data_IF_522042475897
#
_entry.id   IF_522042475897
#
_cell.length_a   1.000
_cell.length_b   1.000
_cell.length_c   1.000
_cell.angle_alpha   90.00
_cell.angle_beta   90.00
_cell.angle_gamma   90.00
#
_symmetry.space_group_name_H-M   'P 1'
#
loop_
_entity.id
_entity.type
_entity.pdbx_description
1 polymer ?
#
# COMPACT_ATOMS: atom_id res chain seq x y z
N UNK A 1 24.04 -11.33 -4.48
CA UNK A 1 22.76 -10.71 -5.01
C UNK A 1 22.67 -11.11 -6.53
N UNK A 2 21.94 -11.49 -7.38
CA UNK A 2 22.41 -12.26 -8.76
C UNK A 2 22.45 -10.52 -9.94
N UNK A 3 23.68 -10.13 -9.95
CA UNK A 3 24.06 -8.59 -10.29
C UNK A 3 23.99 -8.49 -11.84
N UNK A 4 23.76 -9.95 -12.56
CA UNK A 4 23.85 -10.02 -13.53
C UNK A 4 22.47 -10.42 -14.39
N UNK A 5 21.09 -10.27 -13.59
CA UNK A 5 19.94 -10.64 -14.34
C UNK A 5 19.32 -9.15 -14.61
N UNK A 6 18.77 -9.40 -15.91
CA UNK A 6 18.05 -8.61 -16.53
C UNK A 6 17.14 -7.80 -15.73
N UNK A 7 16.53 -7.84 -15.28
CA UNK A 7 15.68 -7.12 -13.88
C UNK A 7 16.30 -6.47 -12.91
N UNK A 8 17.86 -6.86 -12.45
CA UNK A 8 18.98 -5.72 -11.81
C UNK A 8 19.04 -4.32 -13.01
N UNK A 9 19.42 -5.11 -13.81
CA UNK A 9 19.98 -3.96 -14.69
C UNK A 9 18.74 -2.69 -15.06
N UNK A 10 17.90 -3.37 -15.37
CA UNK A 10 16.71 -2.33 -15.66
C UNK A 10 16.20 -1.51 -14.21
N UNK A 11 16.25 -2.26 -13.33
CA UNK A 11 16.11 -1.26 -11.59
C UNK A 11 17.00 -0.19 -11.58
N UNK A 12 17.87 -1.09 -11.92
CA UNK A 12 19.29 0.43 -11.26
C UNK A 12 19.45 1.63 -12.48
N UNK A 13 19.58 1.24 -14.13
CA UNK A 13 19.97 1.84 -15.08
C UNK A 13 18.10 2.83 -15.44
N UNK A 14 17.60 1.89 -15.40
CA UNK A 14 15.97 2.92 -16.10
C UNK A 14 14.76 3.32 -14.60
N UNK A 15 14.85 2.29 -14.03
CA UNK A 15 13.77 2.49 -12.78
C UNK A 15 14.41 3.46 -12.18
N UNK A 16 15.21 3.43 -11.65
CA UNK A 16 15.82 4.16 -10.14
C UNK A 16 15.68 5.63 -10.58
N UNK A 17 16.51 5.89 -12.07
CA UNK A 17 16.60 7.22 -12.17
C UNK A 17 15.36 7.84 -12.98
N UNK A 18 14.20 6.84 -13.26
CA UNK A 18 13.00 7.71 -14.16
C UNK A 18 12.08 7.59 -13.03
N UNK A 19 12.16 6.98 -11.61
CA UNK A 19 11.79 7.49 -10.57
C UNK A 19 11.52 8.45 -9.69
N UNK A 20 12.92 8.38 -9.68
CA UNK A 20 13.66 9.63 -9.17
C UNK A 20 13.53 10.94 -10.00
N UNK A 21 12.88 11.06 -11.00
CA UNK A 21 12.49 12.35 -11.92
C UNK A 21 11.42 12.77 -11.41
N UNK A 22 10.58 11.43 -11.49
CA UNK A 22 9.09 11.74 -11.23
C UNK A 22 9.01 12.54 -9.50
N UNK A 23 9.47 11.65 -9.03
CA UNK A 23 9.79 12.07 -7.56
C UNK A 23 10.08 13.41 -7.17
N UNK A 24 11.17 13.90 -8.01
CA UNK A 24 11.51 15.21 -8.07
C UNK A 24 10.34 16.46 -8.33
N UNK A 25 9.58 16.21 -9.58
CA UNK A 25 8.87 16.69 -10.33
C UNK A 25 7.61 17.33 -9.17
N UNK A 26 6.81 15.77 -9.03
CA UNK A 26 5.70 15.80 -8.05
C UNK A 26 5.84 16.00 -6.62
N UNK A 27 7.14 15.90 -5.99
CA UNK A 27 7.53 16.48 -4.67
C UNK A 27 7.49 17.62 -4.96
N UNK A 28 8.07 18.78 -5.64
CA UNK A 28 8.32 20.13 -5.74
C UNK A 28 7.43 20.42 -6.28
N UNK A 29 6.06 19.96 -6.83
CA UNK A 29 4.73 20.25 -7.04
C UNK A 29 3.52 20.45 -5.83
N UNK A 30 3.93 19.07 -5.22
CA UNK A 30 3.23 18.68 -4.02
C UNK A 30 3.81 19.82 -2.97
N UNK A 31 5.02 19.98 -2.94
CA UNK A 31 5.46 21.09 -1.46
C UNK A 31 5.27 22.46 -1.86
N UNK A 32 5.06 22.72 -3.31
CA UNK A 32 4.93 24.33 -4.14
C UNK A 32 3.43 24.77 -3.87
N UNK A 33 2.17 23.56 -3.77
CA UNK A 33 0.90 23.57 -3.33
C UNK A 33 0.63 23.77 -1.92
N UNK A 34 1.43 23.28 -1.38
CA UNK A 34 0.86 23.60 0.49
C UNK A 34 1.18 25.08 1.02
N UNK A 35 1.87 25.72 -0.23
CA UNK A 35 1.68 26.94 0.66
C UNK A 35 0.78 27.74 -0.15
N UNK A 36 -0.03 27.02 -0.89
CA UNK A 36 -1.15 28.14 -1.70
C UNK A 36 -2.74 26.98 -0.67
N UNK A 37 -2.54 25.81 -0.99
CA UNK A 37 -3.84 24.20 -0.23
C UNK A 37 -3.47 24.18 0.94
N UNK A 38 -4.13 24.33 1.93
CA UNK A 38 -3.70 24.09 3.37
C UNK A 38 -4.73 22.70 3.54
N UNK A 39 -5.75 22.52 2.47
CA UNK A 39 -6.52 21.04 2.89
C UNK A 39 -5.34 20.16 2.41
N UNK A 40 -4.51 19.86 1.71
CA UNK A 40 -3.10 19.35 1.50
C UNK A 40 -4.43 18.48 0.42
N UNK A 41 -5.26 18.55 -0.60
CA UNK A 41 -6.05 17.87 -1.33
C UNK A 41 -4.62 17.54 -2.14
N UNK A 42 -4.61 18.42 -2.86
CA UNK A 42 -3.36 18.75 -4.48
C UNK A 42 -2.37 17.52 -4.03
N UNK A 43 -1.75 17.84 -2.93
CA UNK A 43 -0.69 17.36 -2.23
C UNK A 43 -1.01 15.75 -2.20
N UNK A 44 -2.17 15.48 -2.03
CA UNK A 44 -2.31 13.85 -2.09
C UNK A 44 -2.34 13.25 -3.62
N UNK A 45 -3.05 14.15 -4.57
CA UNK A 45 -3.25 13.99 -5.55
C UNK A 45 -2.02 13.87 -6.38
N UNK A 46 -0.74 14.11 -6.08
CA UNK A 46 0.45 14.36 -6.42
C UNK A 46 0.84 13.13 -6.11
N UNK A 47 0.67 12.43 -4.48
CA UNK A 47 1.06 11.12 -3.93
C UNK A 47 0.70 10.13 -4.76
N UNK A 48 -0.88 10.11 -5.33
CA UNK A 48 -1.43 9.08 -6.25
C UNK A 48 -1.33 8.93 -7.43
N UNK A 49 -0.57 10.22 -8.09
CA UNK A 49 -0.19 9.46 -9.36
C UNK A 49 1.19 9.03 -9.57
N UNK A 50 2.06 10.26 -8.41
CA UNK A 50 3.58 8.99 -8.11
C UNK A 50 3.64 7.65 -7.76
N UNK A 51 2.21 7.26 -7.12
CA UNK A 51 2.42 6.04 -7.06
C UNK A 51 1.66 5.48 -8.19
N UNK A 52 0.67 6.04 -8.72
CA UNK A 52 0.41 5.18 -10.35
C UNK A 52 1.28 5.28 -11.43
N UNK A 53 2.07 6.31 -11.42
CA UNK A 53 3.53 6.28 -11.97
C UNK A 53 4.42 5.05 -11.46
N UNK A 54 4.56 4.56 -10.40
CA UNK A 54 5.60 3.85 -9.95
C UNK A 54 4.72 2.24 -10.45
N UNK A 55 3.20 2.37 -10.27
CA UNK A 55 2.95 1.32 -10.70
C UNK A 55 3.08 0.65 -12.47
N UNK A 56 2.87 1.79 -13.42
CA UNK A 56 2.58 1.61 -14.31
C UNK A 56 4.00 1.54 -14.85
N UNK A 57 4.82 2.55 -14.43
CA UNK A 57 6.41 2.11 -15.02
C UNK A 57 7.07 0.82 -14.73
N UNK A 58 6.75 0.54 -13.80
CA UNK A 58 7.49 -0.94 -12.94
C UNK A 58 7.12 -2.37 -13.79
N UNK A 59 5.68 -1.81 -13.75
CA UNK A 59 4.54 -3.10 -14.63
C UNK A 59 3.58 -3.81 -14.16
N UNK A 60 3.40 -3.16 -12.64
CA UNK A 60 2.23 -3.94 -12.04
C UNK A 60 0.91 -3.25 -11.89
N UNK A 61 0.25 -4.69 -12.02
CA UNK A 61 -1.51 -4.55 -12.13
C UNK A 61 -1.94 -4.77 -11.01
N UNK A 62 -2.75 -4.38 -10.57
CA UNK A 62 -3.31 -4.04 -9.28
C UNK A 62 -4.81 -4.43 -9.16
N UNK A 63 -5.52 -5.71 -8.47
CA UNK A 63 -6.89 -5.97 -8.59
C UNK A 63 -7.22 -5.77 -7.10
N UNK A 64 -8.18 -4.95 -7.39
CA UNK A 64 -9.04 -4.03 -5.71
C UNK A 64 -10.22 -4.76 -5.91
N UNK A 65 -10.06 -4.97 -5.06
CA UNK A 65 -11.95 -5.43 -4.50
C UNK A 65 -12.01 -4.75 -2.75
N UNK A 66 -13.85 -4.82 -2.77
CA UNK A 66 -14.06 -4.27 -1.42
C UNK A 66 -14.09 -3.07 -1.29
N UNK A 67 -13.86 -2.17 -2.23
CA UNK A 67 -13.70 -0.55 -2.39
C UNK A 67 -15.57 -0.04 -1.72
N UNK A 68 -16.30 -1.26 -2.33
CA UNK A 68 -17.93 -0.68 -2.07
C UNK A 68 -18.36 -1.06 -0.89
N UNK A 69 -17.52 -1.40 0.13
CA UNK A 69 -17.72 -1.52 1.73
C UNK A 69 -17.90 -0.46 2.19
N UNK A 70 -16.84 0.75 1.74
CA UNK A 70 -16.64 2.07 2.56
C UNK A 70 -17.51 2.62 1.62
N UNK A 71 -17.65 3.76 2.82
CA UNK A 71 -18.68 5.00 2.43
C UNK A 71 -17.73 6.04 2.39
N UNK A 72 -18.59 6.90 1.52
CA UNK A 72 -17.39 8.05 1.11
C UNK A 72 -17.52 9.40 2.40
N UNK A 73 -16.40 10.01 2.13
CA UNK A 73 -16.42 10.79 3.20
C UNK A 73 -16.24 10.47 4.69
N UNK A 74 -16.07 9.73 5.18
CA UNK A 74 -16.37 8.70 6.30
C UNK A 74 -14.95 8.70 6.41
N UNK A 75 -14.28 8.71 7.46
CA UNK A 75 -13.05 8.84 7.96
C UNK A 75 -12.55 7.34 8.95
N UNK A 76 -11.83 6.90 8.10
CA UNK A 76 -10.99 5.73 8.67
C UNK A 76 -9.74 5.55 9.13
N UNK A 77 -9.09 3.97 9.56
CA UNK A 77 -8.42 3.63 10.15
C UNK A 77 -7.96 2.41 9.32
N UNK A 78 -6.89 2.62 7.91
CA UNK A 78 -6.75 1.31 7.41
C UNK A 78 -5.48 0.76 7.90
N UNK A 79 -5.64 -0.92 7.83
CA UNK A 79 -4.58 -1.57 8.57
C UNK A 79 -4.39 -2.83 7.94
N UNK A 80 -3.17 -2.65 7.25
CA UNK A 80 -2.46 -3.28 6.55
C UNK A 80 -1.63 -4.29 6.61
N UNK A 81 -1.12 -5.55 6.41
CA UNK A 81 -0.16 -6.19 6.50
C UNK A 81 1.24 -5.55 5.20
N UNK A 82 2.69 -5.94 5.95
CA UNK A 82 3.20 -5.42 5.20
C UNK A 82 4.18 -6.26 4.66
N UNK A 83 4.49 -6.50 3.29
CA UNK A 83 5.08 -7.35 2.44
C UNK A 83 6.32 -6.78 1.33
N UNK A 84 6.04 -5.41 1.06
CA UNK A 84 7.01 -4.57 0.46
C UNK A 84 6.61 -3.21 0.35
N UNK A 85 8.10 -2.71 -0.40
CA UNK A 85 7.86 -1.34 -0.28
C UNK A 85 6.55 -0.36 -1.47
N UNK A 86 6.31 -1.82 -2.24
CA UNK A 86 5.23 -1.81 -3.42
C UNK A 86 3.63 -1.45 -2.50
N UNK A 87 3.46 -1.96 -1.19
CA UNK A 87 2.28 -2.17 -0.47
C UNK A 87 1.82 -0.93 -0.49
N UNK A 88 2.82 0.26 -0.55
CA UNK A 88 2.62 2.15 -0.10
C UNK A 88 1.79 2.78 -1.53
N UNK A 89 2.09 2.34 -2.75
CA UNK A 89 2.10 3.12 -3.81
C UNK A 89 0.81 1.60 -4.28
N UNK A 90 0.46 0.91 -4.07
CA UNK A 90 -0.81 -0.23 -4.18
C UNK A 90 -1.86 0.82 -3.75
N UNK A 91 -1.79 0.67 -2.44
CA UNK A 91 -2.49 1.31 -1.64
C UNK A 91 -2.94 2.63 -1.62
N UNK A 92 -2.15 3.71 -2.29
CA UNK A 92 -2.36 5.44 -2.50
C UNK A 92 -2.74 5.52 -3.72
N UNK A 93 -2.40 4.66 -4.83
CA UNK A 93 -3.14 4.31 -6.23
C UNK A 93 -4.64 4.14 -5.87
N UNK A 94 -5.06 2.79 -4.89
CA UNK A 94 -6.04 2.27 -5.04
C UNK A 94 -7.11 2.89 -4.25
N UNK A 95 -6.95 3.68 -2.97
CA UNK A 95 -8.19 4.14 -2.43
C UNK A 95 -8.26 5.24 -2.65
N UNK A 96 -9.61 6.12 -2.60
CA UNK A 96 -10.14 6.97 -2.87
C UNK A 96 -10.31 7.83 -1.94
N UNK A 97 -9.62 7.82 -0.86
CA UNK A 97 -9.20 8.50 0.54
C UNK A 97 -8.20 9.35 0.63
N UNK A 98 -8.28 10.30 0.97
CA UNK A 98 -7.02 11.16 1.57
C UNK A 98 -6.18 10.59 2.73
N UNK A 99 -5.12 9.87 2.26
CA UNK A 99 -4.19 9.26 3.48
C UNK A 99 -3.17 9.95 3.88
N UNK A 100 -2.64 9.99 5.10
CA UNK A 100 -1.73 9.86 6.07
C UNK A 100 -1.26 8.27 5.98
N UNK A 101 0.29 8.33 6.07
CA UNK A 101 0.78 7.20 6.73
C UNK A 101 1.63 7.33 8.51
N UNK A 102 1.66 6.46 8.34
CA UNK A 102 2.97 6.50 10.22
C UNK A 102 3.85 5.53 9.46
N UNK A 103 5.02 7.03 9.16
CA UNK A 103 6.08 5.95 8.25
C UNK A 103 7.84 6.61 9.42
N UNK A 104 8.85 5.64 8.84
CA UNK A 104 9.83 5.93 10.00
C UNK A 104 9.94 7.46 9.44
N UNK A 105 10.95 7.99 10.96
CA UNK A 105 11.96 9.23 10.99
C UNK A 105 12.64 9.43 9.60
N UNK A 106 14.03 8.17 9.24
CA UNK A 106 14.63 8.25 8.66
C UNK A 106 14.19 8.75 7.23
N UNK A 107 12.90 7.98 6.69
CA UNK A 107 12.26 8.73 5.08
C UNK A 107 11.86 10.15 5.68
N UNK A 108 12.00 10.88 6.08
CA UNK A 108 11.95 12.67 6.43
C UNK A 108 13.22 13.23 5.68
N UNK A 109 14.62 12.57 5.95
CA UNK A 109 15.71 12.85 5.62
C UNK A 109 15.57 12.87 4.02
N UNK A 110 15.08 12.31 3.64
CA UNK A 110 14.98 11.64 1.82
C UNK A 110 14.78 13.06 1.34
N UNK A 111 15.21 13.76 0.03
CA UNK A 111 14.90 14.67 -0.52
C UNK A 111 13.35 14.80 -1.21
N UNK A 112 12.91 16.34 -1.79
CA UNK A 112 11.47 15.91 -1.79
C UNK A 112 10.64 15.16 -1.50
N UNK A 113 10.94 13.92 -1.53
CA UNK A 113 10.09 12.39 -0.06
C UNK A 113 9.42 13.32 1.05
N UNK A 114 11.03 13.34 1.65
CA UNK A 114 11.16 13.70 3.02
C UNK A 114 10.32 15.00 3.46
N UNK A 115 10.72 15.90 2.62
CA UNK A 115 9.83 17.63 2.65
C UNK A 115 8.63 17.59 2.16
N UNK A 116 7.82 17.14 1.87
CA UNK A 116 6.71 16.43 1.19
C UNK A 116 5.85 15.30 2.46
N UNK A 117 6.73 14.37 2.51
CA UNK A 117 6.15 14.07 4.35
C UNK A 117 5.70 14.75 5.52
N UNK A 118 6.77 15.25 5.22
CA UNK A 118 6.95 16.83 6.62
C UNK A 118 5.56 17.71 6.51
N UNK A 119 5.43 18.29 5.14
CA UNK A 119 4.76 19.42 4.56
C UNK A 119 3.06 19.12 4.22
N UNK A 120 3.21 17.63 4.40
CA UNK A 120 1.87 17.17 4.16
C UNK A 120 1.23 16.48 5.60
N UNK A 121 1.95 16.44 6.22
CA UNK A 121 0.86 16.24 7.58
C UNK A 121 1.46 14.38 7.84
N UNK A 122 2.45 14.05 7.48
CA UNK A 122 2.78 11.93 7.58
C UNK A 122 3.24 12.57 8.95
N UNK A 123 2.73 10.81 9.90
CA UNK A 123 3.59 10.93 10.79
C UNK A 123 5.06 10.29 10.51
N UNK A 124 5.69 11.14 11.30
CA UNK A 124 6.98 10.63 11.07
C UNK A 124 7.72 10.03 12.37
N UNK A 125 7.80 8.66 12.84
CA UNK A 125 7.76 8.38 14.12
C UNK A 125 9.43 7.04 14.34
N UNK A 126 10.04 7.78 15.26
CA UNK A 126 11.11 7.09 15.75
C UNK A 126 10.53 5.58 16.35
N UNK A 127 11.09 4.86 15.33
CA UNK A 127 10.51 3.57 15.94
C UNK A 127 10.60 2.57 16.94
N UNK A 128 12.54 3.15 17.47
CA UNK A 128 12.75 2.49 18.76
C UNK A 128 12.63 3.75 19.98
N UNK A 129 12.22 4.89 20.10
CA UNK A 129 11.83 5.73 21.12
C UNK A 129 10.87 6.68 20.39
N UNK A 130 9.19 5.43 20.58
CA UNK A 130 7.98 6.41 20.17
C UNK A 130 7.51 7.27 20.69
N UNK A 131 7.38 8.57 20.89
CA UNK A 131 6.89 9.73 21.44
C UNK A 131 5.26 9.64 21.02
N UNK A 132 4.69 8.53 22.09
CA UNK A 132 3.13 8.63 21.69
C UNK A 132 2.41 9.29 21.93
N UNK A 133 2.61 10.13 23.11
CA UNK A 133 1.90 11.45 23.01
C UNK A 133 2.10 12.33 22.00
N UNK A 134 3.35 12.68 21.52
CA UNK A 134 3.17 13.64 20.29
C UNK A 134 2.28 13.42 19.08
N UNK A 135 2.51 11.55 19.33
CA UNK A 135 1.90 11.48 17.89
C UNK A 135 0.50 11.12 18.27
N UNK A 136 0.30 10.56 19.14
CA UNK A 136 -1.76 11.03 19.32
C UNK A 136 -2.38 12.38 19.50
N UNK A 137 -1.62 13.39 20.13
CA UNK A 137 -1.94 14.79 19.53
C UNK A 137 -2.35 15.15 17.97
N UNK A 138 -1.41 14.83 17.30
CA UNK A 138 -0.87 14.88 15.74
C UNK A 138 -2.06 13.69 15.26
N UNK A 139 -2.23 12.47 15.31
CA UNK A 139 -3.15 11.73 14.92
C UNK A 139 -4.61 12.70 15.23
N UNK A 140 -5.01 13.14 16.54
CA UNK A 140 -6.23 13.63 17.15
C UNK A 140 -6.72 14.88 15.68
N UNK A 141 -5.72 15.56 15.56
CA UNK A 141 -5.79 17.00 14.68
C UNK A 141 -6.12 16.24 13.25
N UNK A 142 -5.39 15.61 12.69
CA UNK A 142 -5.69 14.55 11.69
C UNK A 142 -6.85 14.23 11.39
N UNK A 143 -7.75 13.64 12.02
CA UNK A 143 -8.47 12.92 12.25
C UNK A 143 -9.84 14.34 12.27
N UNK A 144 -9.57 15.20 13.51
CA UNK A 144 -10.76 16.54 13.03
C UNK A 144 -10.58 17.16 11.71
N UNK A 145 -9.49 17.03 10.95
CA UNK A 145 -9.54 17.26 9.60
C UNK A 145 -10.12 16.49 8.79
N UNK A 146 -10.79 15.27 8.86
CA UNK A 146 -11.70 13.95 8.06
C UNK A 146 -10.45 13.50 7.41
N UNK A 147 -8.81 13.23 7.56
CA UNK A 147 -8.01 12.69 7.41
C UNK A 147 -7.71 11.36 7.42
N UNK A 148 -7.86 10.06 6.66
CA UNK A 148 -7.72 8.91 6.74
C UNK A 148 -6.34 8.51 6.86
N UNK A 149 -6.14 7.31 7.95
CA UNK A 149 -4.63 7.25 7.94
C UNK A 149 -4.46 5.71 7.57
N UNK A 150 -3.21 5.30 7.36
CA UNK A 150 -2.81 4.09 7.13
C UNK A 150 -1.85 3.77 7.45
N UNK A 151 -1.83 2.24 8.15
CA UNK A 151 -1.31 1.92 9.64
C UNK A 151 -0.47 0.46 9.09
N UNK A 152 0.46 0.35 8.82
CA UNK A 152 0.99 -1.22 9.02
C UNK A 152 1.31 -1.70 10.68
N UNK A 153 0.89 -2.20 11.45
CA UNK A 153 1.26 -2.40 12.43
C UNK A 153 1.97 -3.39 13.26
N UNK A 154 2.62 -4.22 12.03
CA UNK A 154 3.75 -5.39 12.28
C UNK A 154 5.04 -4.29 12.10
N UNK A 155 5.23 -3.08 11.89
CA UNK A 155 6.25 -1.81 12.10
C UNK A 155 7.05 -2.16 11.32
N UNK A 156 7.71 -3.40 10.53
CA UNK A 156 8.38 -3.70 9.38
C UNK A 156 7.79 -4.37 8.82
N UNK A 157 8.38 -4.68 7.46
CA UNK A 157 8.45 -5.71 6.39
C UNK A 157 8.60 -7.22 6.57
N UNK A 158 7.40 -7.60 6.13
CA UNK A 158 7.82 -9.41 6.26
C UNK A 158 9.02 -9.72 5.49
N UNK A 159 10.08 -10.69 5.91
CA UNK A 159 11.16 -10.83 5.36
C UNK A 159 10.46 -12.54 4.59
N UNK A 160 9.38 -12.95 4.75
CA UNK A 160 8.96 -14.33 4.03
C UNK A 160 7.34 -14.10 3.66
N UNK A 161 6.71 -13.46 3.63
CA UNK A 161 5.59 -13.07 3.20
C UNK A 161 4.83 -13.18 4.07
N UNK A 162 4.61 -13.51 5.31
CA UNK A 162 3.94 -14.24 6.24
C UNK A 162 3.35 -12.82 6.84
N UNK A 163 1.94 -12.81 7.19
CA UNK A 163 1.18 -11.74 8.25
C UNK A 163 2.11 -12.35 9.66
N UNK A 164 2.80 -10.94 9.92
CA UNK A 164 3.46 -10.82 11.16
C UNK A 164 2.37 -10.42 12.42
N UNK A 165 2.85 -10.29 13.56
CA UNK A 165 2.24 -9.77 14.99
C UNK A 165 1.98 -7.72 14.79
N UNK A 166 0.56 -8.03 14.89
CA UNK A 166 0.06 -6.83 15.03
C UNK A 166 0.32 -5.95 16.39
N UNK A 167 0.92 -4.73 16.32
CA UNK A 167 1.23 -3.92 17.78
C UNK A 167 0.28 -3.43 18.22
N UNK A 168 -0.50 -3.58 19.53
CA UNK A 168 -1.77 -2.99 20.08
C UNK A 168 -1.82 -1.87 19.99
N UNK A 169 -0.44 -1.19 20.33
CA UNK A 169 -0.53 0.11 20.09
C UNK A 169 -1.10 0.68 19.17
N UNK A 170 -1.44 1.03 18.23
CA UNK A 170 -1.99 0.90 16.31
C UNK A 170 -3.25 1.30 16.44
N UNK A 171 -3.72 -0.12 17.27
CA UNK A 171 -5.44 0.30 17.50
C UNK A 171 -6.05 0.75 18.76
N UNK A 172 -5.19 1.21 19.44
CA UNK A 172 -5.25 1.70 20.95
C UNK A 172 -5.60 3.22 20.42
N UNK A 173 -5.02 3.80 19.12
CA UNK A 173 -5.18 5.04 18.94
C UNK A 173 -6.29 5.22 18.22
N UNK A 174 -6.94 4.11 17.27
CA UNK A 174 -8.46 4.05 16.60
C UNK A 174 -9.51 4.32 18.04
N UNK A 175 -9.24 3.18 19.05
CA UNK A 175 -10.36 3.09 19.82
C UNK A 175 -10.28 4.62 20.25
N UNK A 176 -9.41 5.29 21.26
CA UNK A 176 -8.82 6.58 21.41
C UNK A 176 -9.84 7.78 20.79
N UNK A 177 -9.91 7.81 19.38
CA UNK A 177 -10.46 8.16 18.26
C UNK A 177 -11.88 7.86 18.12
N UNK A 178 -12.86 6.96 18.48
CA UNK A 178 -13.56 6.37 18.17
C UNK A 178 -13.82 6.08 16.70
N UNK A 179 -12.45 6.10 15.87
CA UNK A 179 -12.65 5.47 14.26
C UNK A 179 -12.98 4.14 14.16
N UNK A 180 -13.31 3.83 12.88
CA UNK A 180 -13.75 2.20 12.22
C UNK A 180 -12.03 1.93 12.11
N UNK A 181 -12.06 0.35 12.04
CA UNK A 181 -10.81 0.42 11.44
C UNK A 181 -10.74 -0.80 10.30
N UNK A 182 -10.49 -0.30 9.40
CA UNK A 182 -10.96 -1.12 7.91
C UNK A 182 -9.68 -1.88 7.56
N UNK A 183 -9.96 -3.27 8.11
CA UNK A 183 -8.65 -4.28 7.51
C UNK A 183 -8.57 -4.64 6.07
N UNK A 184 -7.01 -4.63 5.74
CA UNK A 184 -6.60 -4.17 4.31
C UNK A 184 -5.78 -5.67 4.06
N UNK A 185 -6.18 -5.86 3.11
CA UNK A 185 -4.76 -7.46 2.86
C UNK A 185 -4.03 -7.02 1.30
N UNK A 186 -3.04 -6.72 1.30
CA UNK A 186 -2.43 -6.45 -0.10
C UNK A 186 -1.31 -7.84 -0.05
N UNK A 187 -1.53 -8.33 -1.34
CA UNK A 187 -1.03 -9.82 -1.73
C UNK A 187 0.12 -9.80 -2.94
N UNK A 188 1.11 -10.32 -2.91
CA UNK A 188 1.85 -10.18 -4.67
C UNK A 188 2.50 -9.10 -4.32
N UNK A 189 2.65 -8.40 -3.60
CA UNK A 189 3.93 -7.18 -4.30
C UNK A 189 5.15 -7.63 -3.29
N UNK A 190 5.03 -8.77 -2.81
CA UNK A 190 6.40 -9.23 -2.39
C UNK A 190 7.49 -9.70 -3.33
N UNK A 191 6.58 -10.32 -4.92
CA UNK A 191 6.88 -10.83 -5.80
C UNK A 191 7.28 -9.78 -6.44
N UNK A 192 7.06 -8.59 -6.53
CA UNK A 192 7.59 -7.13 -7.19
C UNK A 192 9.04 -7.09 -6.85
N UNK A 193 9.36 -6.90 -5.40
CA UNK A 193 10.08 -6.61 -4.35
C UNK A 193 10.35 -6.66 -3.34
N UNK A 194 11.14 -7.77 -3.17
CA UNK A 194 11.40 -8.41 -1.66
C UNK A 194 12.22 -7.60 -1.00
N UNK A 195 11.82 -7.76 0.58
CA UNK A 195 12.97 -7.13 1.45
C UNK A 195 14.30 -7.33 1.23
N UNK A 196 14.81 -6.07 1.48
CA UNK A 196 16.57 -6.36 1.82
C UNK A 196 17.09 -6.63 0.06
N UNK A 197 16.25 -7.07 -0.61
CA UNK A 197 16.58 -7.11 -2.62
C UNK A 197 16.47 -5.67 -3.25
N UNK A 198 17.57 -5.06 -4.22
CA UNK A 198 16.76 -3.88 -5.29
C UNK A 198 15.90 -4.23 -6.21
N UNK A 199 16.30 -5.12 -6.75
CA UNK A 199 15.76 -6.03 -7.61
C UNK A 199 14.06 -5.97 -7.64
N UNK A 200 13.64 -4.81 -8.69
CA UNK A 200 11.81 -5.05 -8.95
C UNK A 200 11.35 -5.91 -10.02
N UNK A 201 10.90 -6.48 -10.38
CA UNK A 201 9.87 -7.46 -11.45
C UNK A 201 8.58 -7.33 -11.88
N UNK A 202 8.35 -6.71 -13.01
CA UNK A 202 6.88 -7.10 -12.81
C UNK A 202 5.78 -7.92 -12.17
N UNK A 203 4.36 -7.87 -12.10
CA UNK A 203 3.84 -8.68 -11.03
C UNK A 203 2.35 -8.36 -11.36
N UNK A 204 1.71 -8.84 -10.70
CA UNK A 204 0.46 -8.82 -10.31
C UNK A 204 0.21 -8.40 -8.92
N UNK A 205 -0.58 -7.45 -8.12
CA UNK A 205 -0.38 -7.32 -7.11
C UNK A 205 -2.35 -6.90 -6.83
N UNK A 206 -2.64 -7.76 -5.91
CA UNK A 206 -4.03 -7.56 -5.29
C UNK A 206 -3.92 -7.08 -3.59
N UNK A 207 -4.94 -5.97 -3.30
CA UNK A 207 -5.88 -5.07 -2.93
C UNK A 207 -7.06 -5.51 -2.44
N UNK A 208 -7.74 -6.09 -0.89
CA UNK A 208 -8.82 -6.60 -0.85
C UNK A 208 -8.84 -5.88 0.55
N UNK A 209 -10.11 -5.08 0.22
CA UNK A 209 -10.69 -4.24 1.52
C UNK A 209 -11.52 -5.05 2.06
N UNK A 210 -11.55 -5.19 3.49
CA UNK A 210 -12.49 -6.07 4.22
C UNK A 210 -13.48 -4.98 4.96
N UNK A 211 -14.59 -5.35 5.54
CA UNK A 211 -15.37 -4.94 5.77
C UNK A 211 -15.34 -4.05 7.24
N UNK A 212 -15.04 -2.66 7.20
CA UNK A 212 -15.31 -1.84 8.71
C UNK A 212 -15.29 -2.25 9.90
N UNK A 213 -15.03 -2.59 11.01
CA UNK A 213 -14.59 -2.62 12.57
C UNK A 213 -15.01 -1.60 13.24
N UNK A 214 -15.98 -0.98 13.78
CA UNK A 214 -16.07 0.03 14.41
C UNK A 214 -15.72 -0.27 16.22
N UNK A 215 -14.74 1.04 16.30
CA UNK A 215 -13.98 0.83 17.64
C UNK A 215 -15.46 1.54 18.69
N UNK A 216 -16.37 2.05 18.40
CA UNK A 216 -17.40 2.68 19.52
C UNK A 216 -17.60 1.93 20.27
N UNK A 217 -17.22 1.82 21.62
CA UNK A 217 -17.96 1.06 22.71
C UNK A 217 -16.84 0.40 22.81
N UNK A 218 -15.85 0.09 22.29
CA UNK A 218 -14.34 -0.64 22.87
C UNK A 218 -13.65 0.41 24.25
N UNK A 219 -13.23 -0.31 25.11
CA UNK A 219 -12.25 0.10 26.44
C UNK A 219 -10.69 0.35 25.41
N UNK A 220 -9.97 0.49 25.67
CA UNK A 220 -8.28 0.97 25.77
C UNK A 220 -7.91 -0.53 26.09
N UNK A 221 -8.18 -1.20 26.80
CA UNK A 221 -7.60 -2.86 26.92
C UNK A 221 -8.07 -3.52 25.93
N UNK A 222 -8.98 -3.49 24.99
CA UNK A 222 -9.67 -4.15 24.17
C UNK A 222 -8.45 -3.85 22.71
N UNK A 223 -7.58 -2.98 22.99
CA UNK A 223 -6.63 -3.20 22.04
C UNK A 223 -5.84 -3.99 21.22
N UNK A 224 -5.61 -5.01 21.71
CA UNK A 224 -4.57 -6.27 21.62
C UNK A 224 -6.07 -7.48 20.96
N UNK A 225 -7.47 -7.48 21.83
CA UNK A 225 -8.12 -8.25 21.34
C UNK A 225 -8.31 -7.80 20.01
N UNK A 226 -8.31 -6.54 19.40
CA UNK A 226 -8.65 -6.23 18.18
C UNK A 226 -7.80 -6.15 17.23
N UNK A 227 -6.83 -6.37 17.60
CA UNK A 227 -5.14 -6.25 16.50
C UNK A 227 -5.38 -7.66 16.46
N UNK A 228 -5.44 -8.97 17.19
CA UNK A 228 -5.39 -10.00 16.71
C UNK A 228 -6.77 -10.38 15.78
N UNK A 229 -8.00 -9.59 16.03
CA UNK A 229 -9.06 -9.92 15.17
C UNK A 229 -8.86 -9.48 13.74
N UNK A 230 -8.42 -8.16 13.79
CA UNK A 230 -7.66 -7.43 12.58
C UNK A 230 -6.46 -8.33 11.34
N UNK A 231 -6.26 -8.49 12.38
CA UNK A 231 -4.46 -9.37 11.94
C UNK A 231 -5.12 -10.91 11.60
N UNK A 232 -6.27 -11.82 12.31
CA UNK A 232 -6.71 -13.07 11.40
C UNK A 232 -7.36 -12.72 10.37
N UNK A 233 -7.79 -11.93 10.22
CA UNK A 233 -9.01 -11.35 9.08
C UNK A 233 -7.73 -10.91 7.32
N UNK A 234 -7.09 -10.41 8.15
CA UNK A 234 -6.03 -9.40 7.01
C UNK A 234 -5.14 -11.13 6.29
N UNK A 235 -4.52 -12.23 7.59
CA UNK A 235 -3.35 -12.63 7.12
C UNK A 235 -4.54 -14.41 6.48
N UNK A 236 -5.89 -14.64 6.43
CA UNK A 236 -6.82 -15.26 5.92
C UNK A 236 -6.95 -14.90 4.65
N UNK A 237 -6.75 -14.21 3.73
CA UNK A 237 -6.73 -13.22 2.38
C UNK A 237 -5.51 -13.02 2.04
N UNK A 238 -4.44 -13.29 3.06
CA UNK A 238 -2.93 -13.14 2.21
C UNK A 238 -2.52 -14.66 1.50
N UNK A 239 -2.73 -14.80 0.15
CA UNK A 239 -1.66 -16.23 -0.29
C UNK A 239 -0.24 -16.08 0.14
N UNK A 240 -0.05 -17.57 0.45
CA UNK A 240 1.39 -17.58 0.99
C UNK A 240 2.19 -18.29 0.11
N UNK A 241 1.37 -18.97 -1.17
CA UNK A 241 2.21 -19.54 -2.32
C UNK A 241 2.84 -18.68 -3.16
N UNK A 242 4.30 -19.62 -3.15
CA UNK A 242 5.20 -18.97 -4.37
C UNK A 242 4.76 -19.82 -5.69
N UNK A 243 4.33 -21.13 -5.77
CA UNK A 243 3.01 -21.66 -6.96
C UNK A 243 2.25 -20.75 -7.87
N UNK A 244 1.70 -20.34 -6.96
CA UNK A 244 0.80 -19.23 -8.10
C UNK A 244 1.35 -18.20 -9.08
N UNK A 245 2.48 -18.09 -8.68
CA UNK A 245 3.09 -17.10 -9.34
C UNK A 245 4.00 -17.58 -10.72
N UNK A 246 3.77 -18.73 -10.82
CA UNK A 246 4.51 -19.79 -11.68
C UNK A 246 3.28 -20.15 -12.62
N UNK A 247 2.00 -20.41 -12.38
CA UNK A 247 1.23 -21.19 -12.99
C UNK A 247 0.97 -19.92 -14.09
N UNK A 248 0.60 -18.39 -13.17
CA UNK A 248 0.31 -17.52 -14.01
C UNK A 248 1.76 -16.82 -15.08
N UNK A 249 2.48 -17.30 -14.98
CA UNK A 249 3.72 -17.02 -15.67
C UNK A 249 3.60 -18.47 -17.20
N UNK A 250 3.19 -19.55 -16.88
CA UNK A 250 3.11 -20.81 -17.88
C UNK A 250 1.62 -20.53 -18.53
N UNK A 251 0.75 -19.95 -18.35
CA UNK A 251 -0.50 -19.28 -18.94
C UNK A 251 -0.63 -18.33 -20.29
N UNK A 252 0.67 -17.32 -19.94
CA UNK A 252 0.84 -16.46 -20.78
C UNK A 252 2.01 -16.99 -22.04
N UNK A 253 1.78 -18.00 -22.09
CA UNK A 253 3.25 -18.62 -23.02
C UNK A 253 2.43 -19.75 -24.19
N UNK A 254 1.26 -19.78 -23.82
CA UNK A 254 0.72 -20.83 -24.67
C UNK A 254 0.12 -20.24 -26.07
N UNK A 255 0.78 -20.19 -27.50
CA UNK A 255 -0.14 -20.06 -28.42
C UNK A 255 -1.75 -20.68 -28.08
N UNK A 256 -2.32 -19.62 -29.06
CA UNK A 256 -3.72 -20.13 -29.73
C UNK A 256 -4.02 -21.15 -29.98
N UNK A 257 -4.47 -22.34 -29.82
CA UNK A 257 -4.82 -24.00 -29.89
C UNK A 257 -5.74 -23.25 -31.18
N UNK A 258 -5.37 -23.50 -32.66
CA UNK A 258 -6.17 -23.82 -33.96
C UNK A 258 -6.81 -24.72 -33.45
N UNK A 259 -8.36 -24.34 -33.62
CA UNK A 259 -9.44 -25.27 -33.35
C UNK A 259 -9.68 -26.44 -35.06
N UNK A 260 -9.85 -27.52 -35.09
CA UNK A 260 -9.45 -28.09 -36.33
C UNK A 260 -11.18 -28.40 -37.01
N UNK A 261 -11.71 -27.84 -36.71
CA UNK A 261 -13.35 -28.20 -36.61
C UNK A 261 -14.07 -27.22 -37.72
N UNK A 262 -13.57 -26.41 -38.96
CA UNK A 262 -14.69 -26.12 -39.51
C UNK A 262 -14.21 -26.49 -40.82
N UNK A 263 -14.36 -27.16 -41.59
CA UNK A 263 -14.44 -27.41 -43.03
C UNK A 263 -15.33 -28.71 -43.26
N UNK A 264 -15.96 -28.74 -44.05
CA UNK A 264 -17.25 -29.80 -44.68
C UNK A 264 -18.41 -29.38 -43.97
N UNK A 265 -19.21 -28.71 -44.69
CA UNK A 265 -20.65 -29.05 -45.29
C UNK A 265 -21.24 -27.73 -46.29
N UNK A 266 -20.48 -28.03 -47.34
CA UNK A 266 -21.00 -27.70 -48.82
C UNK A 266 -21.64 -29.07 -49.18
N UNK A 267 -22.78 -29.62 -49.44
CA UNK A 267 -23.39 -30.48 -50.31
C UNK A 267 -24.85 -30.24 -50.27
N UNK A 268 -25.27 -30.01 -51.61
CA UNK A 268 -26.79 -30.42 -52.29
C UNK A 268 -27.99 -30.03 -51.53
N UNK A 269 -29.15 -28.99 -51.92
CA UNK A 269 -29.62 -29.03 -52.67
C UNK A 269 -30.41 -27.38 -52.81
#
# INVERSE_FOLDING_TARGET
>A
MDVRSFHWWRTVFFLIPVIGVYTMVLGTLSIASSLIDRSGHFAHRCARAWSWLILATTGVRVDVRGLERLERGRTYIFVANHQSIYDIPVIFASLPYQLRIIAKESLGRFPFLGWHLRRTGHLLVDRRNPDRAGILRRWRALVGEGLSLIIFPEGTRSPDGRVGAFKAGSFLLAIEAGLPVVPISVDGTRFVMRKGHLTTRPGDARLLVHEPIETSGLAPGDARALAERVRAIVAGAVTHDEAGAEDARGSATAPPQRNPGAAARHVDA
#
